data_IF_949225131701
#
_entry.id   IF_949225131701
#
_cell.length_a   1.000
_cell.length_b   1.000
_cell.length_c   1.000
_cell.angle_alpha   90.00
_cell.angle_beta   90.00
_cell.angle_gamma   90.00
#
_symmetry.space_group_name_H-M   'P 1'
#
loop_
_entity.id
_entity.type
_entity.pdbx_description
1 polymer ?
#
# COMPACT_ATOMS: atom_id res chain seq x y z
N UNK A 1 -13.04 84.77 -31.86
CA UNK A 1 -13.10 84.06 -30.27
C UNK A 1 -11.80 83.35 -30.61
N UNK A 2 -10.49 84.04 -30.05
CA UNK A 2 -9.56 83.70 -28.77
C UNK A 2 -9.12 82.52 -28.98
N UNK A 3 -8.24 82.22 -28.45
CA UNK A 3 -6.43 83.53 -28.32
C UNK A 3 -5.61 82.27 -28.14
N UNK A 4 -4.38 82.35 -28.63
CA UNK A 4 -3.47 82.50 -28.24
C UNK A 4 -2.42 81.20 -26.72
N UNK A 5 -1.93 80.31 -27.42
CA UNK A 5 -0.43 80.23 -26.56
C UNK A 5 0.36 79.32 -26.75
N UNK A 6 1.28 79.16 -27.51
CA UNK A 6 2.81 78.98 -27.16
C UNK A 6 3.26 77.83 -25.49
N UNK A 7 2.96 76.81 -25.73
CA UNK A 7 3.93 76.05 -24.80
C UNK A 7 5.16 75.47 -24.69
N UNK A 8 6.02 76.40 -23.64
CA UNK A 8 7.38 76.71 -23.30
C UNK A 8 7.67 75.20 -22.76
N UNK A 9 8.50 74.41 -23.12
CA UNK A 9 9.40 73.34 -22.60
C UNK A 9 9.55 73.78 -20.93
N UNK A 10 9.36 73.20 -19.89
CA UNK A 10 9.79 73.07 -18.38
C UNK A 10 10.12 71.57 -17.81
N UNK A 11 11.23 71.55 -17.54
CA UNK A 11 11.30 70.19 -17.12
C UNK A 11 10.68 70.01 -15.79
N UNK A 12 9.86 68.96 -15.48
CA UNK A 12 10.27 68.47 -13.94
C UNK A 12 11.14 66.77 -13.76
N UNK A 13 12.03 66.98 -12.96
CA UNK A 13 12.57 65.98 -12.41
C UNK A 13 11.69 64.89 -11.56
N UNK A 14 11.48 63.63 -12.21
CA UNK A 14 11.00 62.61 -11.78
C UNK A 14 12.21 61.46 -10.37
N UNK A 15 12.02 61.48 -9.12
CA UNK A 15 13.04 60.78 -8.39
C UNK A 15 12.28 59.10 -8.91
N UNK A 16 13.57 58.14 -9.33
CA UNK A 16 13.75 56.78 -9.48
C UNK A 16 13.17 56.12 -8.32
N UNK A 17 11.49 55.94 -7.92
CA UNK A 17 11.27 54.75 -7.68
C UNK A 17 10.25 53.90 -8.16
N UNK A 18 10.50 53.00 -8.73
CA UNK A 18 9.76 51.99 -9.40
C UNK A 18 10.71 50.68 -9.26
N UNK A 19 10.60 49.53 -8.65
CA UNK A 19 9.71 48.82 -8.72
C UNK A 19 10.15 47.70 -9.37
N UNK A 20 11.37 46.89 -8.65
CA UNK A 20 11.50 45.52 -9.68
C UNK A 20 10.85 44.90 -9.14
N UNK A 21 10.04 44.44 -10.64
CA UNK A 21 9.15 43.38 -10.41
C UNK A 21 10.05 41.85 -10.71
N UNK A 22 10.22 41.28 -9.73
CA UNK A 22 10.79 40.29 -9.68
C UNK A 22 9.95 38.91 -9.59
N UNK A 23 10.23 38.48 -10.85
CA UNK A 23 9.05 37.40 -10.79
C UNK A 23 9.84 36.38 -10.01
N UNK A 24 9.75 35.99 -9.17
CA UNK A 24 9.60 34.34 -8.81
C UNK A 24 9.44 33.16 -9.79
N UNK A 25 9.72 32.43 -10.10
CA UNK A 25 9.16 31.38 -10.88
C UNK A 25 9.55 30.72 -8.96
N UNK A 26 8.04 30.55 -8.97
CA UNK A 26 7.16 29.22 -7.67
C UNK A 26 7.66 28.25 -8.66
N UNK A 27 9.02 27.04 -8.02
CA UNK A 27 9.13 26.20 -8.25
C UNK A 27 9.22 25.36 -6.91
N UNK A 28 7.10 25.28 -7.42
CA UNK A 28 6.59 24.25 -6.07
C UNK A 28 7.46 22.62 -6.23
N UNK A 29 8.78 22.62 -5.84
CA UNK A 29 8.71 21.41 -5.64
C UNK A 29 7.94 20.79 -4.35
N UNK A 30 6.85 19.64 -5.39
CA UNK A 30 6.15 18.48 -4.37
C UNK A 30 7.86 17.93 -3.58
N UNK A 31 7.93 18.61 -2.32
CA UNK A 31 8.74 17.19 -1.16
C UNK A 31 7.91 16.10 -1.39
N UNK A 32 7.94 15.32 -2.52
CA UNK A 32 7.81 14.03 -2.07
C UNK A 32 8.92 13.55 -0.84
N UNK A 33 8.36 13.41 0.12
CA UNK A 33 9.08 12.85 1.14
C UNK A 33 9.65 11.64 1.21
N UNK A 34 10.70 11.26 0.46
CA UNK A 34 11.28 10.37 0.20
C UNK A 34 12.91 10.87 1.12
N UNK A 35 13.34 10.32 1.89
CA UNK A 35 14.70 11.02 3.05
C UNK A 35 15.83 9.55 1.70
N UNK A 36 16.87 10.26 0.97
CA UNK A 36 17.71 9.56 0.60
C UNK A 36 18.45 8.99 0.66
N UNK A 37 18.65 8.61 2.80
CA UNK A 37 19.64 8.00 3.30
C UNK A 37 18.34 7.26 4.32
N UNK A 38 18.08 5.88 3.72
CA UNK A 38 17.82 4.98 4.35
C UNK A 38 18.96 4.53 5.82
N UNK A 39 18.64 4.62 7.24
CA UNK A 39 19.45 4.11 8.22
C UNK A 39 19.65 2.92 7.94
N UNK A 40 21.00 2.45 8.20
CA UNK A 40 21.20 0.49 8.26
C UNK A 40 19.86 0.05 9.07
N UNK A 41 18.95 0.16 9.37
CA UNK A 41 18.02 -0.68 10.15
C UNK A 41 18.02 -1.90 9.43
N UNK A 42 18.02 -3.15 10.58
CA UNK A 42 17.64 -4.62 9.92
C UNK A 42 17.24 -5.42 11.19
N UNK A 43 16.32 -4.29 11.39
CA UNK A 43 15.26 -5.05 13.04
C UNK A 43 14.06 -4.42 11.40
N UNK A 44 12.88 -5.70 12.14
CA UNK A 44 11.52 -5.29 11.26
C UNK A 44 10.56 -5.35 12.03
N UNK A 45 9.17 -4.61 11.85
CA UNK A 45 8.28 -5.27 12.74
C UNK A 45 7.46 -6.26 11.87
N UNK A 46 6.80 -7.40 12.33
CA UNK A 46 6.00 -8.52 11.78
C UNK A 46 4.71 -8.46 12.79
N UNK A 47 3.79 -8.30 11.65
CA UNK A 47 2.66 -9.05 12.47
C UNK A 47 2.83 -10.52 12.12
N UNK A 48 1.83 -11.27 13.30
CA UNK A 48 1.67 -12.52 13.18
C UNK A 48 0.61 -13.14 14.09
N UNK A 49 0.59 -14.23 13.69
CA UNK A 49 -0.68 -14.84 13.97
C UNK A 49 0.12 -16.12 14.87
N UNK A 50 -0.72 -16.60 15.89
CA UNK A 50 -0.13 -18.05 16.37
C UNK A 50 -0.85 -18.94 15.89
N UNK A 51 0.03 -20.25 16.02
CA UNK A 51 -0.61 -21.66 15.90
C UNK A 51 -1.04 -22.64 16.38
N UNK A 52 -0.62 -22.20 17.87
CA UNK A 52 -1.21 -22.74 18.74
C UNK A 52 -2.69 -22.37 19.96
N UNK A 53 -3.15 -20.84 19.48
CA UNK A 53 -4.36 -20.25 19.91
C UNK A 53 -4.08 -19.49 20.99
N UNK A 54 -2.88 -19.40 20.99
CA UNK A 54 -2.48 -18.21 21.80
C UNK A 54 -3.05 -16.85 21.04
N UNK A 55 -2.42 -15.85 22.19
CA UNK A 55 -2.57 -14.61 20.75
C UNK A 55 -1.78 -14.61 19.89
N UNK A 56 -2.38 -13.66 19.21
CA UNK A 56 -1.99 -12.95 17.59
C UNK A 56 -1.21 -11.70 18.73
N UNK A 57 -0.31 -11.37 17.21
CA UNK A 57 0.45 -9.78 17.18
C UNK A 57 1.21 -9.82 16.60
N UNK A 58 2.37 -8.63 17.43
CA UNK A 58 3.52 -8.28 16.57
C UNK A 58 4.92 -8.22 16.66
N UNK A 59 6.02 -8.71 16.44
CA UNK A 59 7.08 -8.68 16.88
C UNK A 59 7.72 -7.80 16.21
N UNK A 60 8.91 -7.47 16.52
CA UNK A 60 10.21 -6.90 16.23
C UNK A 60 11.28 -8.34 16.38
N UNK A 61 11.74 -8.33 14.58
CA UNK A 61 12.59 -9.50 14.08
C UNK A 61 14.02 -8.58 13.24
N UNK A 62 14.57 -9.37 13.69
CA UNK A 62 16.37 -8.92 13.14
C UNK A 62 16.51 -9.86 11.53
N UNK A 63 16.53 -9.42 10.30
CA UNK A 63 15.76 -10.08 9.45
C UNK A 63 17.78 -10.03 8.20
N UNK A 64 18.60 -9.26 8.85
CA UNK A 64 20.15 -9.02 8.21
C UNK A 64 20.64 -10.45 8.39
N UNK A 65 20.78 -10.98 6.82
CA UNK A 65 21.60 -12.68 7.50
C UNK A 65 23.33 -12.47 7.77
N UNK A 66 23.58 -11.76 7.97
CA UNK A 66 25.32 -11.61 8.31
C UNK A 66 25.12 -11.52 9.82
N UNK A 67 23.54 -10.97 10.24
CA UNK A 67 23.48 -10.39 11.94
C UNK A 67 23.73 -12.03 12.94
N UNK A 68 24.43 -11.81 13.98
CA UNK A 68 24.37 -12.67 14.95
C UNK A 68 23.14 -13.47 15.54
N UNK A 69 22.33 -12.54 15.35
CA UNK A 69 20.82 -13.15 16.04
C UNK A 69 19.75 -12.79 14.84
N UNK A 70 20.33 -13.41 13.55
CA UNK A 70 19.27 -13.66 12.49
C UNK A 70 18.24 -14.16 12.71
N UNK A 71 17.07 -13.43 12.61
CA UNK A 71 15.44 -14.17 13.06
C UNK A 71 14.97 -14.09 14.29
N UNK A 72 15.71 -13.75 14.91
CA UNK A 72 15.48 -13.68 16.31
C UNK A 72 14.44 -12.29 16.61
N UNK A 73 13.34 -12.58 17.38
CA UNK A 73 12.78 -11.62 17.89
C UNK A 73 12.94 -11.29 19.60
N UNK A 74 13.28 -10.01 19.31
CA UNK A 74 13.45 -8.98 20.68
C UNK A 74 12.68 -8.27 21.07
N UNK A 75 11.39 -8.50 20.62
CA UNK A 75 10.33 -7.73 21.43
C UNK A 75 8.78 -8.30 20.70
N UNK A 76 8.21 -8.56 21.48
CA UNK A 76 6.49 -8.64 21.17
C UNK A 76 5.46 -7.98 21.86
N UNK A 77 4.17 -8.27 21.27
CA UNK A 77 3.29 -7.42 21.71
C UNK A 77 1.93 -8.24 21.25
N UNK A 78 1.78 -8.90 22.45
CA UNK A 78 0.16 -9.58 21.96
C UNK A 78 -0.97 -8.49 21.73
N UNK A 79 -1.73 -9.18 20.88
CA UNK A 79 -3.12 -7.77 20.25
C UNK A 79 -4.62 -8.84 21.60
N UNK A 80 -3.81 -10.51 21.17
CA UNK A 80 -5.05 -11.51 21.71
C UNK A 80 -5.48 -12.29 20.88
N UNK A 81 -5.75 -13.55 21.34
CA UNK A 81 -6.17 -14.57 20.30
C UNK A 81 -7.33 -14.36 18.85
N UNK A 82 -6.85 -14.66 17.87
CA UNK A 82 -8.07 -14.29 16.81
C UNK A 82 -8.15 -12.92 16.64
N UNK A 83 -7.66 -12.01 17.11
CA UNK A 83 -7.18 -11.12 16.22
C UNK A 83 -6.27 -10.70 14.91
N UNK A 84 -5.95 -11.70 14.51
CA UNK A 84 -5.28 -11.68 13.01
C UNK A 84 -4.91 -10.36 12.86
N UNK A 85 -4.02 -9.50 13.48
CA UNK A 85 -3.29 -8.47 12.74
C UNK A 85 -2.84 -8.88 10.96
N UNK A 86 -3.07 -7.86 10.32
CA UNK A 86 -2.72 -8.29 8.84
C UNK A 86 -1.83 -7.06 8.45
N UNK A 87 -1.94 -6.15 7.97
CA UNK A 87 -1.00 -4.96 7.42
C UNK A 87 -0.63 -3.95 8.35
N UNK A 88 0.59 -3.23 8.33
CA UNK A 88 1.44 -2.52 8.98
C UNK A 88 1.86 -0.98 8.19
N UNK A 89 1.29 0.20 9.23
CA UNK A 89 1.56 1.25 8.16
C UNK A 89 2.15 2.27 9.02
N UNK A 90 2.85 2.86 8.31
CA UNK A 90 3.13 4.48 9.29
C UNK A 90 2.24 5.32 8.16
N UNK A 91 2.07 5.90 9.33
CA UNK A 91 1.65 7.47 8.43
C UNK A 91 2.50 8.38 8.14
N UNK A 92 1.66 9.62 7.06
CA UNK A 92 2.34 10.16 6.57
C UNK A 92 3.60 11.07 6.79
N UNK A 93 4.00 11.49 8.02
CA UNK A 93 5.31 11.49 8.54
C UNK A 93 6.24 10.65 9.55
N UNK A 94 5.90 9.29 9.35
CA UNK A 94 6.14 8.10 10.10
C UNK A 94 6.67 7.87 11.44
N UNK A 95 5.66 8.66 12.31
CA UNK A 95 5.65 9.16 13.90
C UNK A 95 3.98 8.35 14.01
N UNK A 96 3.68 7.82 13.71
CA UNK A 96 2.53 6.99 14.05
C UNK A 96 2.44 6.07 13.68
N UNK A 97 2.51 4.65 14.08
CA UNK A 97 2.18 3.15 13.23
C UNK A 97 0.73 2.42 13.38
N UNK A 98 0.46 1.78 12.46
CA UNK A 98 -0.68 0.98 12.73
C UNK A 98 -0.52 -0.16 12.30
N UNK A 99 -1.51 -0.99 12.99
CA UNK A 99 -1.37 -2.59 12.38
C UNK A 99 -3.30 -2.70 12.14
N UNK A 100 -3.94 -3.11 10.65
CA UNK A 100 -4.98 -3.01 10.62
C UNK A 100 -5.09 -5.13 10.48
N UNK A 101 -6.54 -5.50 11.33
CA UNK A 101 -6.44 -6.57 11.43
C UNK A 101 -7.97 -7.15 11.17
N UNK A 102 -7.87 -8.76 10.56
CA UNK A 102 -9.48 -9.25 10.26
C UNK A 102 -10.21 -9.79 11.26
N UNK A 103 -9.84 -9.44 12.66
CA UNK A 103 -10.49 -9.68 13.63
C UNK A 103 -9.97 -8.66 15.10
N UNK A 104 -10.87 -8.95 15.54
CA UNK A 104 -10.85 -8.00 17.14
C UNK A 104 -11.58 -6.91 17.00
N UNK A 105 -10.71 -5.18 17.02
CA UNK A 105 -10.93 -4.10 16.70
C UNK A 105 -10.66 -3.70 15.45
N UNK A 106 -10.23 -4.63 14.75
CA UNK A 106 -9.67 -4.35 13.08
C UNK A 106 -8.70 -3.32 12.77
N UNK A 107 -8.48 -2.03 13.31
CA UNK A 107 -7.71 -1.28 13.73
C UNK A 107 -7.07 -0.97 14.91
N UNK A 108 -5.40 -0.49 14.88
CA UNK A 108 -4.85 -0.62 16.43
C UNK A 108 -3.93 0.35 15.92
N UNK A 109 -3.86 1.70 16.87
CA UNK A 109 -2.55 2.23 16.72
C UNK A 109 -1.29 1.61 17.59
N UNK A 110 -0.11 1.66 17.07
CA UNK A 110 1.10 0.81 17.79
C UNK A 110 1.95 2.22 18.41
N UNK A 111 2.22 1.72 19.55
CA UNK A 111 3.01 2.99 20.34
C UNK A 111 4.63 1.63 20.50
N UNK A 112 5.72 2.74 19.89
CA UNK A 112 6.96 1.92 19.35
C UNK A 112 7.61 2.98 20.59
N UNK A 113 9.09 2.51 21.00
CA UNK A 113 9.72 3.28 21.72
C UNK A 113 10.84 2.53 21.29
N UNK A 114 12.34 3.15 21.66
CA UNK A 114 13.44 2.69 21.36
C UNK A 114 13.96 2.44 23.13
N UNK A 115 15.04 1.31 23.25
CA UNK A 115 15.73 0.67 24.34
C UNK A 115 16.80 1.59 24.81
N UNK A 116 17.63 1.38 25.92
CA UNK A 116 19.03 1.93 26.29
C UNK A 116 19.68 1.72 25.43
N UNK A 117 19.78 0.70 24.53
CA UNK A 117 20.54 0.72 23.25
C UNK A 117 20.71 0.90 21.78
N UNK A 118 19.33 1.44 21.88
CA UNK A 118 18.46 2.41 20.05
C UNK A 118 17.61 1.46 20.28
N UNK A 119 17.11 -0.03 20.51
CA UNK A 119 16.71 -1.51 19.77
C UNK A 119 15.14 -0.78 19.73
N UNK A 120 14.48 -1.24 18.79
CA UNK A 120 13.04 -0.84 18.46
C UNK A 120 12.15 -1.85 19.74
N UNK A 121 11.57 -1.09 20.34
CA UNK A 121 10.60 -1.82 21.26
C UNK A 121 9.08 -1.59 20.96
N UNK A 122 8.20 -2.46 21.05
CA UNK A 122 7.19 -2.47 21.26
C UNK A 122 6.30 -2.05 22.11
N UNK A 123 5.13 -1.24 22.65
CA UNK A 123 4.87 -0.61 24.56
C UNK A 123 3.50 -0.99 24.29
N UNK A 124 2.60 -0.60 23.51
CA UNK A 124 1.59 -0.98 23.98
C UNK A 124 0.52 -0.64 22.27
N UNK A 125 -1.08 -1.53 22.06
CA UNK A 125 -1.42 -1.36 21.03
C UNK A 125 -2.61 -0.41 21.76
N UNK A 126 -3.57 0.61 20.81
CA UNK A 126 -4.94 0.97 21.92
C UNK A 126 -5.76 0.82 20.03
N UNK A 127 -6.99 0.12 20.23
CA UNK A 127 -7.79 -0.12 19.35
C UNK A 127 -8.37 1.53 18.77
N UNK A 128 -9.10 1.41 17.63
CA UNK A 128 -9.22 2.70 17.18
C UNK A 128 -10.70 2.45 16.78
N UNK A 129 -11.87 3.76 17.09
CA UNK A 129 -13.16 3.33 16.69
C UNK A 129 -13.57 3.06 15.08
N UNK A 130 -13.83 2.15 14.96
CA UNK A 130 -14.31 1.53 13.25
C UNK A 130 -15.51 2.03 12.89
N UNK A 131 -16.20 2.52 14.06
CA UNK A 131 -17.69 2.36 14.26
C UNK A 131 -18.23 0.91 13.83
N UNK A 132 -19.13 1.10 12.93
CA UNK A 132 -20.02 -0.57 12.32
C UNK A 132 -18.84 -1.01 11.71
N UNK A 133 -17.98 -0.12 10.87
CA UNK A 133 -17.46 -1.40 9.53
C UNK A 133 -16.76 -2.62 10.74
N UNK A 134 -16.25 -3.82 9.70
CA UNK A 134 -15.84 -4.90 10.48
C UNK A 134 -14.72 -5.57 8.95
N UNK A 135 -13.72 -6.31 9.54
CA UNK A 135 -12.88 -7.13 8.65
C UNK A 135 -12.01 -5.86 8.24
N UNK A 136 -10.90 -5.66 8.29
CA UNK A 136 -10.04 -4.28 8.20
C UNK A 136 -8.93 -4.49 7.22
N UNK A 137 -8.42 -4.13 5.87
CA UNK A 137 -7.43 -4.20 5.38
C UNK A 137 -6.66 -3.09 5.54
N UNK A 138 -6.37 -2.20 4.21
CA UNK A 138 -5.35 -1.95 3.65
C UNK A 138 -5.43 -0.06 3.84
N UNK A 139 -4.03 0.55 4.85
CA UNK A 139 -4.84 1.98 4.59
C UNK A 139 -3.86 2.90 3.64
N UNK A 140 -5.01 4.20 2.88
CA UNK A 140 -3.74 5.41 2.92
C UNK A 140 -4.09 6.79 3.58
N UNK A 141 -2.91 7.02 3.94
CA UNK A 141 -3.07 8.12 4.10
C UNK A 141 -2.51 10.16 3.40
N UNK A 142 -3.57 10.40 3.76
CA UNK A 142 -3.69 11.87 2.82
C UNK A 142 -2.85 12.93 3.34
N UNK A 143 -2.34 13.90 2.57
CA UNK A 143 -1.83 15.27 2.72
C UNK A 143 -2.35 16.10 3.66
N UNK A 144 -3.76 15.88 3.15
CA UNK A 144 -5.18 16.66 4.13
C UNK A 144 -4.95 16.47 5.31
N UNK A 145 -4.75 15.61 6.00
CA UNK A 145 -4.77 14.76 7.26
C UNK A 145 -5.71 14.29 7.59
N UNK A 146 -6.72 13.14 6.16
CA UNK A 146 -6.87 11.94 6.69
C UNK A 146 -6.34 10.78 6.42
N UNK A 147 -6.91 9.73 6.72
CA UNK A 147 -6.26 8.74 6.61
C UNK A 147 -7.69 7.74 5.78
N UNK A 148 -7.61 6.99 4.81
CA UNK A 148 -8.82 5.76 4.37
C UNK A 148 -8.43 4.77 4.69
N UNK A 149 -9.98 3.74 5.10
CA UNK A 149 -9.24 2.49 5.44
C UNK A 149 -10.78 1.77 4.73
N UNK A 150 -9.74 0.39 3.94
CA UNK A 150 -11.06 -0.46 3.19
C UNK A 150 -11.39 -1.63 4.53
N UNK A 151 -12.64 -2.01 4.13
CA UNK A 151 -13.39 -2.77 5.06
C UNK A 151 -13.94 -4.02 4.34
N UNK A 152 -13.36 -5.15 4.51
CA UNK A 152 -13.77 -5.97 3.73
C UNK A 152 -15.30 -6.64 4.04
N UNK A 153 -16.02 -6.74 5.32
CA UNK A 153 -16.85 -6.73 5.74
C UNK A 153 -17.80 -5.62 5.79
N UNK A 154 -17.51 -4.54 5.35
CA UNK A 154 -18.56 -3.15 5.94
C UNK A 154 -19.35 -3.45 7.54
N UNK A 155 -20.53 -3.49 6.95
CA UNK A 155 -21.68 -3.65 8.39
C UNK A 155 -21.94 -5.31 8.49
N UNK A 156 -20.95 -6.69 7.93
CA UNK A 156 -21.12 -7.60 7.92
C UNK A 156 -22.22 -8.13 7.35
N UNK A 157 -22.79 -7.48 6.14
CA UNK A 157 -23.57 -8.40 4.88
C UNK A 157 -22.93 -9.07 4.04
N UNK A 158 -23.74 -10.05 3.39
CA UNK A 158 -23.44 -11.16 2.49
C UNK A 158 -22.56 -10.27 1.23
N UNK A 159 -23.23 -8.98 0.55
CA UNK A 159 -22.18 -8.55 -0.21
C UNK A 159 -22.23 -6.91 0.51
N UNK A 160 -21.30 -6.52 1.54
CA UNK A 160 -21.16 -5.68 2.02
C UNK A 160 -19.80 -5.59 1.87
N UNK A 161 -19.41 -3.78 2.19
CA UNK A 161 -18.00 -3.26 1.93
C UNK A 161 -17.99 -1.79 2.08
N UNK A 162 -16.81 -1.54 2.57
CA UNK A 162 -16.92 0.07 3.35
C UNK A 162 -15.43 0.82 2.85
N UNK A 163 -15.77 1.92 3.05
CA UNK A 163 -14.52 3.21 3.16
C UNK A 163 -14.40 3.26 3.92
N UNK A 164 -13.64 3.35 5.47
CA UNK A 164 -13.82 4.31 6.55
C UNK A 164 -12.55 5.64 6.38
N UNK A 165 -13.16 7.04 6.67
CA UNK A 165 -12.63 7.78 6.06
C UNK A 165 -11.98 8.42 7.80
N UNK A 166 -10.81 8.56 8.38
CA UNK A 166 -10.16 9.24 9.62
C UNK A 166 -9.99 10.35 9.33
N UNK A 167 -9.64 11.15 10.81
CA UNK A 167 -8.85 12.19 11.32
C UNK A 167 -7.23 11.32 11.62
N UNK A 168 -6.20 11.73 10.78
CA UNK A 168 -4.96 11.38 11.05
C UNK A 168 -4.74 12.01 12.01
N UNK A 169 -4.71 13.42 12.85
CA UNK A 169 -4.64 13.84 13.89
C UNK A 169 -5.11 12.76 15.10
N UNK A 170 -6.51 12.47 15.36
CA UNK A 170 -6.76 11.90 16.28
C UNK A 170 -7.65 10.57 16.60
N UNK A 171 -7.59 10.01 15.18
CA UNK A 171 -8.22 8.57 14.93
C UNK A 171 -9.41 8.78 14.86
N UNK A 172 -10.72 9.50 14.88
CA UNK A 172 -11.59 9.82 14.90
C UNK A 172 -12.09 9.16 13.73
N UNK A 173 -13.38 8.21 13.46
CA UNK A 173 -14.17 8.32 12.81
C UNK A 173 -14.83 9.42 11.84
N UNK A 174 -14.27 10.29 10.81
CA UNK A 174 -15.61 11.11 10.17
C UNK A 174 -16.35 10.69 9.61
N UNK A 175 -16.29 9.87 8.45
CA UNK A 175 -17.28 9.44 7.47
C UNK A 175 -17.22 7.77 6.92
N UNK A 176 -18.29 6.63 6.89
CA UNK A 176 -18.37 5.66 6.21
C UNK A 176 -18.65 5.92 4.83
N UNK A 177 -18.51 5.36 3.91
CA UNK A 177 -18.45 5.17 2.40
C UNK A 177 -18.67 4.26 1.90
N UNK A 178 -20.16 3.73 1.51
CA UNK A 178 -20.68 3.01 1.37
C UNK A 178 -21.72 3.14 0.15
N UNK A 179 -21.65 1.80 -0.45
CA UNK A 179 -22.32 2.07 -2.19
C UNK A 179 -22.69 0.35 -1.87
N UNK A 180 -23.97 -0.09 -1.66
CA UNK A 180 -24.19 -1.78 -1.49
C UNK A 180 -24.81 -1.43 -3.37
N UNK A 181 -24.09 -2.74 -3.50
CA UNK A 181 -24.62 -3.01 -5.09
C UNK A 181 -26.22 -3.73 -5.63
N UNK A 182 -26.95 -3.74 -4.64
CA UNK A 182 -28.27 -3.60 -4.65
C UNK A 182 -28.62 -2.51 -5.39
N UNK A 183 -28.47 -1.26 -4.72
CA UNK A 183 -28.53 0.21 -4.76
C UNK A 183 -28.50 0.40 -6.20
N UNK A 184 -27.21 0.14 -6.44
CA UNK A 184 -26.70 0.32 -8.34
C UNK A 184 -25.78 -0.72 -8.61
N UNK A 185 -25.78 -1.44 -9.53
CA UNK A 185 -24.74 -2.86 -9.69
C UNK A 185 -23.57 -1.99 -10.64
N UNK A 186 -23.95 -1.16 -11.25
CA UNK A 186 -22.69 -0.32 -11.85
C UNK A 186 -21.62 0.84 -11.08
N UNK A 187 -22.42 0.82 -9.88
CA UNK A 187 -21.48 1.63 -8.86
C UNK A 187 -21.29 1.35 -7.34
N UNK A 188 -20.78 0.28 -6.64
CA UNK A 188 -20.34 -0.26 -5.64
C UNK A 188 -19.29 -0.65 -5.23
N UNK A 189 -19.27 -0.82 -3.90
CA UNK A 189 -18.81 -1.03 -3.42
C UNK A 189 -18.47 -2.26 -2.49
N UNK A 190 -17.86 -3.33 -2.53
CA UNK A 190 -17.86 -4.85 -2.02
C UNK A 190 -16.54 -5.60 -2.00
N UNK A 191 -16.37 -6.20 -0.83
CA UNK A 191 -15.07 -7.00 -0.53
C UNK A 191 -14.02 -5.89 -0.57
N UNK A 192 -14.07 -4.43 0.06
CA UNK A 192 -12.82 -3.97 -0.54
C UNK A 192 -11.66 -4.24 0.25
N UNK A 193 -10.44 -4.14 -0.39
CA UNK A 193 -9.09 -5.30 -0.01
C UNK A 193 -8.43 -3.88 -0.43
N UNK A 194 -7.60 -3.75 -1.27
CA UNK A 194 -6.43 -3.06 -1.69
C UNK A 194 -7.48 -1.28 -1.90
N UNK A 195 -6.34 -0.72 -1.77
CA UNK A 195 -6.71 0.79 -1.68
C UNK A 195 -5.85 2.20 -2.28
N UNK A 196 -5.88 3.00 -3.58
CA UNK A 196 -4.67 3.78 -3.47
C UNK A 196 -5.50 5.29 -4.15
N UNK A 197 -4.91 5.93 -3.50
CA UNK A 197 -5.16 7.60 -4.26
C UNK A 197 -4.27 8.12 -4.84
N UNK A 198 -4.66 8.91 -5.24
CA UNK A 198 -4.06 9.71 -6.46
C UNK A 198 -4.64 11.25 -6.21
N UNK A 199 -4.17 12.00 -5.26
CA UNK A 199 -4.47 13.57 -4.58
C UNK A 199 -4.60 14.30 -5.39
N UNK A 200 -3.37 14.50 -6.42
CA UNK A 200 -3.23 15.27 -7.50
C UNK A 200 -4.67 15.77 -8.58
N UNK A 201 -5.23 14.16 -8.45
CA UNK A 201 -6.19 13.99 -9.42
C UNK A 201 -7.73 14.01 -8.59
N UNK A 202 -7.79 13.70 -7.41
CA UNK A 202 -8.72 13.97 -6.64
C UNK A 202 -9.40 12.77 -6.56
N UNK A 203 -8.67 11.32 -6.76
CA UNK A 203 -9.30 10.12 -7.39
C UNK A 203 -8.32 9.08 -6.68
N UNK A 204 -9.66 8.25 -5.46
CA UNK A 204 -9.59 7.24 -5.17
C UNK A 204 -9.93 5.99 -5.66
N UNK A 205 -9.52 4.71 -5.24
CA UNK A 205 -9.61 3.63 -6.02
C UNK A 205 -9.74 2.42 -5.20
N UNK A 206 -10.49 1.44 -5.00
CA UNK A 206 -10.61 0.18 -4.58
C UNK A 206 -11.10 -1.01 -4.77
N UNK A 207 -10.49 -2.22 -4.48
CA UNK A 207 -10.56 -3.59 -5.31
C UNK A 207 -11.87 -4.04 -4.67
N UNK A 208 -12.42 -5.28 -5.14
CA UNK A 208 -12.94 -6.24 -5.21
C UNK A 208 -13.08 -7.64 -4.83
N UNK A 209 -12.24 -8.23 -3.89
CA UNK A 209 -11.49 -9.14 -3.62
C UNK A 209 -12.36 -10.28 -3.31
N UNK A 210 -12.60 -10.55 -1.88
CA UNK A 210 -13.45 -11.97 -1.79
C UNK A 210 -13.96 -11.57 -0.33
N UNK A 211 -15.56 -12.13 0.33
CA UNK A 211 -16.02 -12.38 1.44
C UNK A 211 -15.06 -12.80 2.24
N UNK A 212 -15.31 -11.93 3.83
CA UNK A 212 -14.03 -12.26 4.65
C UNK A 212 -14.25 -14.04 5.01
N UNK A 213 -15.47 -14.61 4.92
CA UNK A 213 -15.55 -15.77 5.43
C UNK A 213 -15.04 -16.34 4.42
N UNK A 214 -14.29 -16.42 3.36
CA UNK A 214 -13.62 -16.81 2.07
C UNK A 214 -14.39 -17.85 1.37
N UNK A 215 -15.88 -17.88 2.11
CA UNK A 215 -16.95 -18.86 0.48
C UNK A 215 -17.96 -18.19 0.56
N UNK A 216 -17.99 -16.97 0.54
CA UNK A 216 -19.99 -16.41 0.47
C UNK A 216 -20.00 -15.92 -1.14
N UNK A 217 -17.99 -15.78 -1.74
CA UNK A 217 -18.18 -15.22 -2.74
C UNK A 217 -16.88 -14.57 -3.11
N UNK A 218 -16.50 -14.22 -4.05
CA UNK A 218 -15.72 -13.72 -5.19
C UNK A 218 -15.50 -11.94 -5.67
N UNK A 219 -15.13 -11.26 -5.64
CA UNK A 219 -15.44 -9.52 -6.62
C UNK A 219 -14.52 -10.01 -7.97
N UNK A 220 -14.89 -8.98 -8.96
CA UNK A 220 -14.06 -9.32 -10.09
C UNK A 220 -13.50 -7.79 -10.78
N UNK A 221 -13.78 -6.63 -9.69
CA UNK A 221 -13.72 -5.04 -10.16
C UNK A 221 -13.14 -4.21 -9.66
N UNK A 222 -12.81 -2.84 -9.78
CA UNK A 222 -12.56 -2.00 -9.07
C UNK A 222 -13.02 -0.53 -9.07
N UNK A 223 -13.55 0.40 -7.99
CA UNK A 223 -14.34 0.84 -7.86
C UNK A 223 -13.79 2.38 -7.84
N UNK A 224 -13.77 3.50 -8.77
CA UNK A 224 -13.30 4.75 -8.62
C UNK A 224 -14.46 5.58 -7.76
N UNK A 225 -13.55 6.26 -6.69
CA UNK A 225 -14.33 7.42 -5.88
C UNK A 225 -13.78 8.54 -5.86
N UNK A 226 -14.41 9.88 -5.99
CA UNK A 226 -14.01 11.38 -5.99
C UNK A 226 -13.44 11.39 -4.48
N UNK A 227 -12.34 11.75 -4.46
CA UNK A 227 -11.65 11.68 -3.06
C UNK A 227 -12.28 13.09 -2.32
N UNK A 228 -12.88 14.19 -2.86
CA UNK A 228 -13.48 14.96 -1.93
C UNK A 228 -15.12 14.74 -1.62
N UNK A 229 -15.77 14.80 -2.82
CA UNK A 229 -16.76 14.42 -2.69
C UNK A 229 -17.64 12.67 -1.72
N UNK A 230 -16.43 12.05 -2.26
CA UNK A 230 -16.69 10.52 -1.81
C UNK A 230 -18.30 10.11 -2.73
N UNK A 231 -18.24 10.15 -3.48
CA UNK A 231 -19.11 9.91 -4.69
C UNK A 231 -18.45 8.53 -5.41
N UNK A 232 -19.12 7.84 -5.85
CA UNK A 232 -18.69 6.85 -6.90
C UNK A 232 -18.85 7.15 -8.28
N UNK A 233 -17.58 6.98 -8.81
CA UNK A 233 -17.52 7.49 -10.58
C UNK A 233 -17.84 6.56 -11.40
N UNK A 234 -17.25 5.36 -11.41
CA UNK A 234 -17.35 4.52 -12.05
C UNK A 234 -16.98 3.03 -11.40
N UNK A 235 -17.45 1.52 -11.71
CA UNK A 235 -16.91 0.65 -11.20
C UNK A 235 -16.45 -0.65 -12.43
N UNK A 236 -15.05 -0.76 -12.50
CA UNK A 236 -14.74 -1.54 -13.76
C UNK A 236 -14.37 -2.44 -13.13
N UNK A 237 -14.88 -3.66 -14.28
CA UNK A 237 -14.39 -4.98 -14.65
C UNK A 237 -12.65 -4.68 -14.76
N UNK A 238 -12.36 -6.34 -13.47
CA UNK A 238 -10.72 -6.50 -14.02
C UNK A 238 -10.97 -8.14 -14.17
N UNK A 239 -11.58 -8.53 -15.21
CA UNK A 239 -11.83 -9.91 -15.72
C UNK A 239 -11.28 -10.11 -16.96
N UNK A 240 -11.11 -11.39 -17.63
CA UNK A 240 -11.85 -11.76 -19.20
C UNK A 240 -13.20 -11.36 -19.24
N UNK A 241 -14.00 -11.83 -18.58
CA UNK A 241 -15.48 -11.60 -18.68
C UNK A 241 -16.15 -11.32 -17.19
N UNK A 242 -17.31 -10.59 -17.27
CA UNK A 242 -18.31 -10.09 -15.76
C UNK A 242 -18.69 -11.32 -15.48
N UNK A 243 -18.43 -12.45 -15.73
CA UNK A 243 -18.71 -13.64 -14.70
C UNK A 243 -17.78 -14.29 -14.33
N UNK A 244 -16.55 -13.93 -15.01
CA UNK A 244 -15.47 -14.25 -14.44
C UNK A 244 -14.76 -13.61 -12.65
N UNK A 245 -14.40 -14.63 -12.03
CA UNK A 245 -14.03 -14.11 -10.74
C UNK A 245 -12.73 -14.23 -10.55
N UNK A 246 -12.06 -13.20 -10.84
CA UNK A 246 -10.49 -12.88 -10.69
C UNK A 246 -10.02 -12.33 -9.16
N UNK A 247 -10.87 -11.93 -8.25
CA UNK A 247 -10.52 -11.54 -6.63
C UNK A 247 -9.17 -10.60 -6.83
N UNK A 248 -9.65 -9.31 -7.83
CA UNK A 248 -8.26 -7.95 -7.83
C UNK A 248 -8.11 -7.65 -6.24
N UNK A 249 -6.73 -7.71 -6.10
CA UNK A 249 -6.25 -8.08 -4.35
C UNK A 249 -5.91 -6.61 -4.52
N UNK A 250 -4.50 -6.06 -5.12
CA UNK A 250 -4.03 -4.42 -5.37
C UNK A 250 -4.71 -4.00 -6.23
N UNK A 251 -4.89 -2.49 -6.14
CA UNK A 251 -4.53 -1.37 -6.74
C UNK A 251 -3.89 -0.56 -6.74
N UNK A 252 -2.98 0.09 -8.05
CA UNK A 252 -2.25 0.96 -7.91
C UNK A 252 -2.69 2.22 -8.35
N UNK A 253 -3.02 3.67 -8.40
CA UNK A 253 -2.93 4.64 -8.98
C UNK A 253 -1.60 5.39 -9.28
N UNK A 254 -0.82 5.04 -10.35
CA UNK A 254 0.43 5.80 -10.62
C UNK A 254 0.05 7.31 -10.73
N UNK A 255 1.09 7.62 -9.53
CA UNK A 255 1.41 9.10 -9.38
C UNK A 255 2.87 10.00 -9.68
N UNK A 256 2.82 11.40 -9.16
CA UNK A 256 4.02 11.68 -9.56
C UNK A 256 4.77 11.63 -10.76
N UNK A 257 5.96 11.01 -10.80
CA UNK A 257 6.75 11.20 -12.44
C UNK A 257 6.44 9.80 -13.13
N UNK A 258 5.44 8.80 -12.96
CA UNK A 258 5.37 7.50 -13.16
C UNK A 258 4.06 8.34 -14.32
N UNK A 259 3.79 7.10 -14.71
CA UNK A 259 3.08 7.06 -16.09
C UNK A 259 1.67 6.90 -15.69
N UNK A 260 0.36 7.74 -16.28
CA UNK A 260 -0.72 8.52 -15.78
C UNK A 260 -1.85 6.89 -15.88
N UNK A 261 -1.37 5.87 -15.18
CA UNK A 261 -1.76 4.68 -15.56
C UNK A 261 -2.69 4.06 -13.85
N UNK A 262 -3.51 3.17 -13.81
CA UNK A 262 -3.75 2.28 -12.86
C UNK A 262 -3.31 0.94 -13.13
N UNK A 263 -2.60 0.06 -12.13
CA UNK A 263 -2.72 -1.13 -11.87
C UNK A 263 -3.37 -2.16 -11.09
N UNK A 264 -3.60 -2.87 -11.62
CA UNK A 264 -4.29 -3.88 -10.50
C UNK A 264 -3.49 -5.12 -10.75
N UNK A 265 -4.17 -6.12 -9.48
CA UNK A 265 -3.14 -7.68 -9.42
C UNK A 265 -4.32 -8.20 -9.57
N UNK A 266 -4.56 -9.18 -9.70
CA UNK A 266 -5.46 -10.82 -9.66
C UNK A 266 -5.22 -12.22 -8.85
N UNK A 267 -5.46 -11.76 -7.41
CA UNK A 267 -5.62 -13.59 -6.82
C UNK A 267 -5.84 -14.86 -7.97
N UNK A 268 -7.25 -14.93 -8.39
CA UNK A 268 -6.86 -16.06 -9.85
C UNK A 268 -6.86 -15.65 -10.78
N UNK A 269 -6.08 -16.08 -11.35
CA UNK A 269 -5.47 -16.20 -12.87
C UNK A 269 -4.14 -15.97 -12.53
N UNK A 270 -4.19 -14.77 -11.61
CA UNK A 270 -2.36 -14.40 -11.36
C UNK A 270 -1.86 -13.34 -12.22
N UNK A 271 -2.84 -12.50 -12.92
CA UNK A 271 -2.77 -11.77 -13.44
C UNK A 271 -2.39 -10.00 -12.93
N UNK A 272 -1.89 -9.46 -14.25
CA UNK A 272 -1.48 -8.14 -13.73
C UNK A 272 -2.41 -7.32 -15.08
N UNK A 273 -3.39 -6.16 -14.44
CA UNK A 273 -3.99 -5.24 -15.43
C UNK A 273 -3.56 -3.73 -15.43
N UNK A 274 -4.07 -3.04 -16.67
CA UNK A 274 -4.13 -1.86 -16.66
C UNK A 274 -4.95 -0.91 -17.20
N UNK A 275 -5.16 0.24 -16.51
CA UNK A 275 -5.83 1.04 -17.33
C UNK A 275 -5.61 2.16 -17.39
N UNK A 276 -5.37 2.79 -18.37
CA UNK A 276 -4.82 4.58 -18.62
C UNK A 276 -5.96 5.58 -18.10
N UNK A 277 -5.52 6.42 -18.17
CA UNK A 277 -6.10 7.51 -17.08
C UNK A 277 -6.74 8.63 -18.49
N UNK A 278 -7.88 8.54 -18.60
CA UNK A 278 -8.32 9.89 -19.50
C UNK A 278 -8.63 11.04 -18.90
N UNK A 279 -7.40 11.91 -19.13
CA UNK A 279 -8.07 13.69 -18.89
C UNK A 279 -9.26 14.33 -19.26
N UNK A 280 -9.63 13.94 -20.25
CA UNK A 280 -11.35 14.59 -20.13
C UNK A 280 -12.20 13.61 -19.67
N UNK A 281 -12.09 12.98 -19.61
CA UNK A 281 -13.61 12.45 -18.67
C UNK A 281 -13.14 12.50 -17.44
N UNK A 282 -11.79 12.57 -17.15
CA UNK A 282 -11.53 12.40 -15.81
C UNK A 282 -11.65 11.15 -14.49
N UNK A 283 -10.99 10.29 -15.45
CA UNK A 283 -11.93 8.93 -15.33
C UNK A 283 -10.28 7.86 -15.56
N UNK A 284 -10.35 6.63 -15.57
CA UNK A 284 -9.63 5.21 -16.04
C UNK A 284 -10.87 4.91 -17.05
N UNK A 285 -10.09 4.60 -18.77
CA UNK A 285 -10.42 3.69 -19.50
C UNK A 285 -10.56 2.29 -18.84
N UNK A 286 -10.94 1.07 -19.54
CA UNK A 286 -11.16 -0.03 -19.25
C UNK A 286 -10.34 -0.65 -18.97
N UNK A 287 -10.07 -1.58 -18.11
CA UNK A 287 -8.58 -2.52 -17.60
C UNK A 287 -8.57 -3.88 -18.78
N UNK A 288 -7.59 -3.59 -19.64
CA UNK A 288 -6.97 -4.66 -20.08
C UNK A 288 -5.48 -5.55 -19.21
N UNK A 289 -5.64 -7.00 -19.87
CA UNK A 289 -4.52 -6.94 -18.88
C UNK A 289 -3.31 -7.28 -20.01
N UNK A 290 -2.29 -7.32 -19.43
CA UNK A 290 -0.76 -6.66 -19.52
C UNK A 290 0.37 -8.35 -19.20
N UNK A 291 -0.03 -8.86 -18.34
CA UNK A 291 0.43 -10.12 -17.69
C UNK A 291 -0.58 -11.38 -17.61
N UNK A 292 0.00 -12.25 -18.00
CA UNK A 292 -0.66 -13.66 -17.66
C UNK A 292 -0.10 -14.36 -17.18
N UNK A 293 -0.13 -14.68 -15.54
CA UNK A 293 0.69 -15.35 -14.85
C UNK A 293 0.23 -16.92 -14.86
N UNK A 294 -0.65 -17.13 -15.66
CA UNK A 294 -1.11 -18.76 -15.31
C UNK A 294 -0.24 -19.50 -16.98
N UNK A 295 0.14 -18.48 -17.94
CA UNK A 295 0.93 -18.82 -18.79
C UNK A 295 2.61 -19.20 -18.52
N UNK A 296 2.85 -18.64 -16.89
CA UNK A 296 3.87 -18.19 -17.03
C UNK A 296 4.15 -19.89 -15.16
N UNK A 297 2.81 -20.41 -15.51
CA UNK A 297 3.10 -21.11 -13.72
C UNK A 297 2.58 -20.51 -12.75
N UNK A 298 2.50 -19.39 -12.46
CA UNK A 298 2.45 -18.59 -11.86
C UNK A 298 0.86 -18.06 -11.23
N UNK A 299 0.70 -17.89 -9.74
CA UNK A 299 -0.92 -17.83 -9.70
C UNK A 299 -0.41 -16.84 -8.61
N UNK A 300 -2.32 -16.66 -7.57
CA UNK A 300 -1.96 -15.96 -6.66
C UNK A 300 -1.20 -14.12 -6.80
N UNK A 301 -1.82 -13.66 -7.77
CA UNK A 301 -0.88 -12.19 -7.71
C UNK A 301 -0.82 -11.07 -6.58
N UNK A 302 -0.90 -10.66 -5.83
CA UNK A 302 -0.84 -9.47 -4.32
C UNK A 302 -0.24 -8.45 -4.57
N UNK A 303 0.85 -8.80 -4.05
CA UNK A 303 1.19 -6.90 -3.97
C UNK A 303 2.50 -6.39 -5.03
N UNK A 304 2.14 -5.05 -4.94
CA UNK A 304 2.71 -4.02 -5.73
C UNK A 304 3.76 -3.28 -4.95
N UNK A 305 5.04 -3.09 -5.61
CA UNK A 305 6.17 -1.92 -4.90
C UNK A 305 6.73 -1.12 -6.38
N UNK A 306 6.81 0.27 -6.07
CA UNK A 306 8.05 0.78 -7.27
C UNK A 306 8.57 1.44 -6.57
N UNK A 307 10.03 0.93 -6.84
CA UNK A 307 11.42 1.53 -7.04
C UNK A 307 11.23 3.09 -7.60
N UNK A 308 12.28 3.41 -7.10
CA UNK A 308 12.46 5.14 -7.98
C UNK A 308 13.27 4.88 -9.16
N UNK A 309 13.86 3.83 -9.56
CA UNK A 309 13.86 2.99 -10.90
C UNK A 309 13.00 2.78 -11.85
N UNK A 310 11.69 2.90 -11.50
CA UNK A 310 10.98 2.80 -12.74
C UNK A 310 11.02 0.67 -12.44
N UNK A 311 11.03 0.03 -11.60
CA UNK A 311 11.21 -0.86 -11.14
C UNK A 311 9.91 -1.59 -10.43
N UNK A 312 8.48 -2.21 -10.97
CA UNK A 312 7.50 -2.50 -10.58
C UNK A 312 7.99 -4.58 -9.97
N UNK A 313 7.82 -4.22 -8.41
CA UNK A 313 7.96 -6.23 -7.86
C UNK A 313 6.62 -6.37 -7.64
N UNK A 314 6.14 -7.44 -7.91
CA UNK A 314 5.09 -7.92 -7.90
C UNK A 314 5.01 -9.36 -7.53
N UNK A 315 4.10 -9.51 -5.84
CA UNK A 315 4.71 -10.75 -5.42
C UNK A 315 3.46 -12.10 -5.89
N UNK A 316 3.00 -13.02 -6.00
CA UNK A 316 2.62 -13.95 -6.37
C UNK A 316 3.25 -15.91 -4.96
N UNK A 317 1.51 -16.16 -4.57
CA UNK A 317 1.89 -16.42 -3.49
C UNK A 317 2.15 -18.17 -3.80
N UNK A 318 1.75 -18.55 -5.40
CA UNK A 318 1.81 -20.10 -5.47
C UNK A 318 2.78 -20.08 -7.30
N UNK A 319 4.16 -20.26 -6.80
CA UNK A 319 5.20 -21.03 -6.20
C UNK A 319 5.56 -20.58 -5.51
N UNK A 320 5.57 -19.04 -5.01
CA UNK A 320 6.50 -18.38 -4.01
C UNK A 320 7.54 -17.15 -4.87
N UNK A 321 7.18 -16.66 -5.88
CA UNK A 321 8.13 -15.38 -6.39
C UNK A 321 7.59 -14.15 -6.13
N UNK A 322 8.44 -13.49 -6.60
CA UNK A 322 8.67 -12.11 -6.54
C UNK A 322 9.31 -11.85 -7.93
N UNK A 323 8.14 -11.42 -9.18
CA UNK A 323 8.48 -10.44 -10.42
C UNK A 323 8.92 -9.31 -10.53
N UNK A 324 10.00 -8.63 -11.18
CA UNK A 324 10.33 -7.84 -11.37
C UNK A 324 10.28 -6.89 -12.52
N UNK A 325 9.59 -6.42 -13.07
CA UNK A 325 9.40 -5.67 -14.09
C UNK A 325 9.69 -4.05 -14.55
N UNK A 326 9.74 -3.54 -15.52
CA UNK A 326 10.77 -2.39 -15.88
C UNK A 326 9.13 -1.57 -16.61
N UNK A 327 8.88 -0.43 -15.80
CA UNK A 327 7.11 0.16 -16.11
C UNK A 327 7.97 1.24 -16.82
N UNK A 328 8.86 2.07 -17.53
CA UNK A 328 9.43 3.12 -18.13
C UNK A 328 8.88 2.83 -18.94
N UNK A 329 8.30 1.82 -19.99
CA UNK A 329 7.75 2.21 -21.79
C UNK A 329 5.80 1.64 -21.30
N UNK A 330 5.45 2.32 -20.16
CA UNK A 330 3.85 0.91 -20.17
C UNK A 330 3.12 2.02 -21.40
N UNK A 331 2.50 0.85 -21.61
CA UNK A 331 1.57 -0.27 -21.20
C UNK A 331 2.44 -1.69 -21.46
N UNK A 332 3.40 -1.30 -21.51
CA UNK A 332 4.18 -2.77 -21.96
C UNK A 332 5.10 -2.82 -20.98
N UNK A 333 4.75 -3.94 -19.89
CA UNK A 333 5.69 -4.87 -19.08
C UNK A 333 7.16 -5.07 -19.78
N UNK A 334 8.60 -5.10 -19.23
CA UNK A 334 9.33 -5.68 -19.48
C UNK A 334 9.85 -6.59 -18.62
N UNK A 335 9.94 -8.03 -18.15
CA UNK A 335 10.20 -8.82 -17.22
C UNK A 335 12.14 -8.69 -17.23
N UNK A 336 12.27 -8.38 -16.10
CA UNK A 336 13.46 -7.49 -15.76
C UNK A 336 14.14 -8.76 -15.09
N UNK A 337 13.83 -9.65 -13.86
CA UNK A 337 14.21 -10.56 -12.93
C UNK A 337 12.85 -11.49 -12.22
N UNK A 338 13.36 -12.52 -11.98
CA UNK A 338 12.61 -13.44 -11.14
C UNK A 338 13.28 -13.56 -9.97
N UNK A 339 12.69 -13.19 -8.78
CA UNK A 339 13.31 -13.23 -7.33
C UNK A 339 12.51 -14.85 -6.76
N UNK A 340 13.17 -15.76 -6.24
CA UNK A 340 12.54 -17.11 -5.60
C UNK A 340 12.42 -16.91 -4.22
N UNK A 341 11.07 -17.27 -3.75
CA UNK A 341 10.60 -17.06 -2.33
C UNK A 341 10.20 -18.18 -1.76
N UNK A 342 9.71 -18.49 -0.94
CA UNK A 342 8.67 -19.55 -0.44
C UNK A 342 7.33 -19.41 -1.30
N UNK A 343 6.76 -20.71 -1.13
CA UNK A 343 5.59 -20.64 -0.98
C UNK A 343 4.48 -19.79 -0.41
N UNK A 344 3.66 -18.97 -0.78
CA UNK A 344 2.93 -17.53 0.33
C UNK A 344 3.42 -16.13 0.46
N UNK A 345 4.44 -16.20 -0.34
CA UNK A 345 5.10 -14.95 -1.01
C UNK A 345 4.30 -13.94 -1.24
N UNK A 346 3.90 -12.92 0.01
CA UNK A 346 3.25 -11.97 0.10
C UNK A 346 3.18 -10.45 0.07
N UNK A 347 4.01 -10.01 1.28
CA UNK A 347 4.08 -8.67 1.60
C UNK A 347 5.99 -9.22 1.52
N UNK A 348 6.29 -7.70 1.40
CA UNK A 348 7.63 -7.26 0.57
C UNK A 348 8.82 -6.12 1.33
N UNK A 349 9.56 -6.24 2.35
CA UNK A 349 10.30 -4.81 2.87
C UNK A 349 11.95 -4.80 2.48
N UNK A 350 12.00 -3.46 1.75
CA UNK A 350 13.52 -3.45 1.47
C UNK A 350 14.77 -3.12 1.81
N UNK A 351 15.69 -3.06 1.88
CA UNK A 351 17.19 -2.90 2.76
C UNK A 351 18.19 -3.03 2.62
N UNK A 352 19.01 -2.30 3.11
CA UNK A 352 20.74 -3.10 2.83
C UNK A 352 21.02 -3.66 3.77
N UNK A 353 21.91 -4.69 3.99
CA UNK A 353 22.95 -5.75 5.03
C UNK A 353 24.09 -5.07 5.59
N UNK A 354 24.38 -5.49 6.85
CA UNK A 354 25.71 -4.41 7.14
C UNK A 354 26.79 -4.51 6.48
N UNK A 355 26.93 -5.49 5.40
CA UNK A 355 27.52 -5.53 4.19
C UNK A 355 27.43 -4.57 2.75
N UNK A 356 26.17 -4.09 2.71
CA UNK A 356 26.02 -3.37 1.86
C UNK A 356 25.21 -3.63 0.99
N UNK A 357 24.57 -5.15 0.72
CA UNK A 357 23.61 -5.81 -0.34
C UNK A 357 22.51 -5.24 -0.43
N UNK A 358 22.08 -5.05 -1.53
CA UNK A 358 20.45 -4.64 -1.43
C UNK A 358 19.95 -5.87 -1.69
N UNK A 359 18.73 -6.09 -0.53
CA UNK A 359 17.81 -7.01 -0.80
C UNK A 359 16.34 -7.14 -0.19
N UNK A 360 15.71 -7.70 -0.62
CA UNK A 360 14.38 -7.75 -0.42
C UNK A 360 14.42 -9.03 0.60
N UNK A 361 13.20 -8.80 1.85
CA UNK A 361 12.86 -9.85 2.68
C UNK A 361 11.35 -9.98 2.53
N UNK A 362 10.74 -11.26 1.89
CA UNK A 362 9.87 -11.29 1.62
C UNK A 362 9.14 -12.23 2.67
N UNK A 363 8.22 -11.82 3.30
CA UNK A 363 6.97 -12.59 3.73
C UNK A 363 6.14 -13.68 3.55
N UNK A 364 6.36 -15.57 3.40
CA UNK A 364 5.65 -16.38 2.51
C UNK A 364 4.12 -17.21 3.71
N UNK A 365 2.98 -16.22 3.77
CA UNK A 365 2.22 -16.65 4.26
C UNK A 365 0.98 -15.92 3.63
N UNK A 366 -0.32 -16.43 3.54
CA UNK A 366 -1.22 -15.82 3.20
C UNK A 366 -3.03 -16.79 3.78
N UNK A 367 -2.76 -16.01 4.92
CA UNK A 367 -4.32 -16.69 5.78
C UNK A 367 -4.07 -18.03 6.56
N UNK A 368 -3.42 -18.52 6.69
CA UNK A 368 -2.65 -19.81 6.95
C UNK A 368 -4.01 -20.89 5.53
N UNK A 369 -3.91 -20.32 4.53
CA UNK A 369 -4.62 -21.34 3.51
C UNK A 369 -3.34 -22.80 3.00
N UNK A 370 -4.20 -23.80 3.72
CA UNK A 370 -3.07 -25.09 3.29
C UNK A 370 -2.82 -24.87 1.80
N UNK A 371 -1.12 -25.74 2.36
CA UNK A 371 -0.16 -25.93 1.06
C UNK A 371 0.24 -24.39 0.77
N UNK A 372 -0.11 -22.87 0.80
CA UNK A 372 0.18 -21.88 0.55
C UNK A 372 0.72 -21.09 1.08
N UNK A 373 0.80 -21.23 2.24
CA UNK A 373 1.81 -21.32 4.14
C UNK A 373 3.16 -21.63 4.06
N UNK A 374 4.06 -21.21 4.02
CA UNK A 374 5.12 -21.22 4.21
C UNK A 374 5.83 -21.17 5.91
N UNK A 375 5.29 -20.15 6.41
CA UNK A 375 5.58 -19.72 8.01
C UNK A 375 6.89 -19.27 7.74
N UNK A 376 7.12 -18.41 6.42
CA UNK A 376 8.72 -17.82 6.53
C UNK A 376 8.94 -16.73 6.25
N UNK A 377 10.32 -16.02 6.65
CA UNK A 377 10.63 -15.24 5.46
C UNK A 377 11.95 -15.42 5.21
N UNK A 378 12.22 -15.08 3.64
CA UNK A 378 13.24 -15.17 2.61
C UNK A 378 13.91 -13.58 2.36
N UNK A 379 14.94 -13.55 3.01
CA UNK A 379 15.96 -12.60 2.62
C UNK A 379 16.37 -12.45 1.37
N UNK A 380 16.27 -12.24 -0.08
CA UNK A 380 17.00 -12.28 -0.86
C UNK A 380 17.48 -11.12 -1.57
N UNK A 381 18.87 -11.17 -2.09
CA UNK A 381 19.49 -10.32 -2.51
C UNK A 381 19.47 -9.82 -4.37
N UNK A 382 18.96 -8.66 -4.34
CA UNK A 382 18.11 -8.29 -5.39
C UNK A 382 18.93 -8.14 -6.91
N UNK A 383 20.32 -8.02 -6.96
CA UNK A 383 21.12 -7.93 -7.73
C UNK A 383 21.86 -9.47 -8.43
N UNK A 384 21.47 -9.98 -7.32
CA UNK A 384 21.95 -11.62 -8.22
C UNK A 384 21.04 -12.67 -7.61
N UNK A 385 19.74 -12.28 -6.91
CA UNK A 385 18.49 -12.83 -7.27
C UNK A 385 18.99 -14.39 -6.26
N UNK A 386 19.67 -14.73 -5.37
CA UNK A 386 20.32 -15.33 -4.37
C UNK A 386 19.58 -15.16 -3.17
N UNK A 387 18.96 -15.94 -2.31
CA UNK A 387 18.51 -16.22 -0.98
C UNK A 387 19.70 -15.98 -0.36
N UNK A 388 19.74 -15.28 0.39
CA UNK A 388 20.86 -15.66 1.55
C UNK A 388 20.79 -15.50 2.95
N UNK A 389 19.51 -15.63 3.40
CA UNK A 389 18.55 -16.60 4.35
C UNK A 389 17.24 -16.35 4.40
N UNK A 390 16.91 -17.61 5.43
CA UNK A 390 15.66 -18.03 5.30
C UNK A 390 15.21 -17.79 7.07
N UNK A 391 13.97 -17.10 7.61
CA UNK A 391 13.67 -17.33 9.02
C UNK A 391 12.49 -18.10 8.88
N UNK A 392 12.31 -19.46 9.57
CA UNK A 392 11.43 -20.39 9.61
C UNK A 392 11.01 -20.14 11.10
N UNK A 393 9.73 -19.13 11.15
CA UNK A 393 9.19 -18.59 12.08
C UNK A 393 7.46 -19.76 12.59
N UNK A 394 7.49 -20.33 11.62
CA UNK A 394 6.81 -21.81 12.09
C UNK A 394 6.91 -22.76 12.86
N UNK A 395 8.72 -23.13 12.36
CA UNK A 395 9.41 -24.07 13.55
C UNK A 395 9.97 -23.35 14.33
N UNK A 396 10.05 -22.53 14.84
CA UNK A 396 11.35 -21.78 15.47
C UNK A 396 10.16 -21.43 16.44
N UNK A 397 9.08 -20.95 16.22
CA UNK A 397 8.14 -19.47 17.36
C UNK A 397 6.79 -20.31 17.65
N UNK A 398 6.33 -21.34 16.55
CA UNK A 398 4.68 -21.73 16.75
C UNK A 398 3.99 -20.60 15.87
N UNK A 399 4.27 -19.51 14.65
CA UNK A 399 4.01 -18.26 14.35
C UNK A 399 3.96 -18.24 12.87
N UNK A 400 2.98 -17.29 12.25
CA UNK A 400 3.13 -17.09 10.61
C UNK A 400 3.33 -15.70 11.18
N UNK A 401 4.19 -15.11 9.79
CA UNK A 401 4.28 -13.84 9.68
C UNK A 401 2.75 -13.37 8.94
N UNK A 402 2.08 -12.71 9.05
CA UNK A 402 1.23 -11.65 8.35
C UNK A 402 1.40 -10.78 7.51
N UNK A 403 2.42 -9.70 7.50
CA UNK A 403 2.55 -8.38 7.66
C UNK A 403 4.14 -8.20 7.81
N UNK A 404 4.80 -7.26 7.09
CA UNK A 404 6.08 -6.95 7.78
C UNK A 404 6.20 -5.34 6.80
N UNK A 405 6.96 -4.53 8.39
CA UNK A 405 7.32 -3.37 8.15
C UNK A 405 8.54 -2.85 8.19
N UNK A 406 9.39 -1.97 7.99
CA UNK A 406 10.44 -1.20 8.84
C UNK A 406 10.46 -0.70 10.17
N UNK A 407 11.81 -0.33 11.01
CA UNK A 407 11.43 -0.15 12.37
C UNK A 407 11.48 1.85 12.57
N UNK A 408 12.08 1.64 11.86
CA UNK A 408 13.23 3.41 11.61
C UNK A 408 11.85 4.15 10.29
N UNK A 409 10.86 3.69 9.86
CA UNK A 409 9.91 4.23 9.30
C UNK A 409 9.70 3.17 7.53
N UNK A 410 8.70 3.51 7.05
CA UNK A 410 8.13 2.91 6.30
C UNK A 410 9.83 2.27 5.13
N UNK A 411 9.84 0.93 5.24
CA UNK A 411 11.10 -0.10 4.52
C UNK A 411 10.71 -0.13 2.89
N UNK A 412 8.91 0.40 2.58
CA UNK A 412 8.43 -0.25 1.35
C UNK A 412 8.80 0.99 0.38
N UNK A 413 8.94 1.19 -0.85
CA UNK A 413 8.91 1.91 -2.41
C UNK A 413 7.13 2.26 -2.02
N UNK A 414 7.21 3.09 -2.89
CA UNK A 414 5.94 3.22 -3.62
C UNK A 414 4.73 2.10 -3.59
N UNK A 415 3.90 2.19 -2.60
CA UNK A 415 2.93 1.45 -2.62
C UNK A 415 1.41 1.80 -1.65
N UNK A 416 0.53 1.47 -2.41
CA UNK A 416 -0.73 1.76 -2.17
C UNK A 416 -0.65 3.26 -2.34
#
# INVERSE_FOLDING_TARGET
MENTKNLKTMKLKFNPVFLLVILLPFSNCQNDNHNPELPHDTAFYIDYRSLTGQSDGIAVIELDPEAPDFGNISSKLELGAGVLPHHLYYNQNANKLYTTALGGSYLYQVKTEKDKNGQPKLVSATPIDTGENTVGENLFFTNDGRFFMTFMGGAGGLKDGSVGVFNANNNQLIKTIKAPIQDNPNKFIMYPHGISVNEEKGLMMVTSTIHPDLTSGFGNTCTLIDLKTYELKETYQVADSPTDLSSPVEVLLLRGQFPQYALATTMLGGDIWIAPYNAATKKYDAFTKIFDGSTQGLGWTLEMYIDDNNRLYVSFADPGKVLVFDISNLPQLKLLKTLTADKGAHHMVFFKTKKGKEVVAVQNNLLDIPNLNSGTISVIEIQTGKTLGTVNLRSKYGILPESIEGTNGPSNYMHH
#
